data_IF_539165398665
#
_entry.id   IF_539165398665
#
_cell.length_a   1.000
_cell.length_b   1.000
_cell.length_c   1.000
_cell.angle_alpha   90.00
_cell.angle_beta   90.00
_cell.angle_gamma   90.00
#
_symmetry.space_group_name_H-M   'P 1'
#
loop_
_entity.id
_entity.type
_entity.pdbx_description
1 polymer ?
#
# COMPACT_ATOMS: atom_id res chain seq x y z
N UNK A 1 -46.11 22.00 43.08
CA UNK A 1 -45.69 21.93 41.45
C UNK A 1 -45.63 20.25 40.98
N UNK A 2 -46.38 19.47 40.33
CA UNK A 2 -46.87 18.52 40.12
C UNK A 2 -45.26 17.96 39.28
N UNK A 3 -45.00 16.72 39.77
CA UNK A 3 -44.16 16.10 39.00
C UNK A 3 -44.35 16.14 37.28
N UNK A 4 -45.52 15.41 36.77
CA UNK A 4 -46.41 15.61 35.83
C UNK A 4 -46.46 16.74 34.73
N UNK A 5 -46.22 17.92 35.66
CA UNK A 5 -46.06 19.20 34.61
C UNK A 5 -44.88 19.64 34.36
N UNK A 6 -43.51 19.15 35.12
CA UNK A 6 -42.45 19.43 35.27
C UNK A 6 -42.07 18.56 34.06
N UNK A 7 -42.49 17.24 33.78
CA UNK A 7 -41.91 16.00 33.05
C UNK A 7 -42.51 16.66 31.83
N UNK A 8 -43.65 17.72 31.76
CA UNK A 8 -43.82 17.66 30.34
C UNK A 8 -43.56 18.90 29.62
N UNK A 9 -42.75 20.17 31.04
CA UNK A 9 -41.84 21.00 30.45
C UNK A 9 -40.53 20.80 29.57
N UNK A 10 -40.24 19.60 30.27
CA UNK A 10 -38.76 18.97 30.10
C UNK A 10 -38.64 18.40 28.69
N UNK A 11 -39.74 17.73 28.17
CA UNK A 11 -39.85 17.46 26.86
C UNK A 11 -40.21 17.99 25.68
N UNK A 12 -41.27 19.21 25.79
CA UNK A 12 -41.80 20.45 25.27
C UNK A 12 -40.36 21.51 24.95
N UNK A 13 -38.97 21.64 26.09
CA UNK A 13 -38.08 21.86 25.91
C UNK A 13 -36.37 21.45 25.29
N UNK A 14 -37.02 19.45 25.29
CA UNK A 14 -35.99 18.92 24.24
C UNK A 14 -36.44 18.88 22.64
N UNK A 15 -37.72 19.51 22.52
CA UNK A 15 -38.47 19.40 20.98
C UNK A 15 -37.83 20.84 20.72
N UNK A 16 -37.44 21.21 21.23
CA UNK A 16 -37.07 22.90 20.69
C UNK A 16 -35.22 22.99 20.27
N UNK A 17 -34.86 22.17 20.56
CA UNK A 17 -33.26 22.02 20.52
C UNK A 17 -32.96 21.44 18.96
N UNK A 18 -34.04 20.39 18.61
CA UNK A 18 -33.76 20.03 17.40
C UNK A 18 -33.84 20.64 15.99
N UNK A 19 -33.87 22.09 16.04
CA UNK A 19 -33.76 23.18 15.25
C UNK A 19 -31.99 22.84 14.43
N UNK A 20 -32.15 22.12 13.36
CA UNK A 20 -31.05 21.56 12.63
C UNK A 20 -29.96 23.13 12.17
N UNK A 21 -29.22 23.36 13.39
CA UNK A 21 -27.97 24.74 13.32
C UNK A 21 -28.40 25.21 11.90
N UNK A 22 -28.57 25.99 10.86
CA UNK A 22 -28.33 26.92 9.48
C UNK A 22 -26.91 27.11 9.66
N UNK A 23 -26.17 25.69 9.46
CA UNK A 23 -24.68 25.93 9.71
C UNK A 23 -24.15 26.66 8.45
N UNK A 24 -23.37 28.15 8.47
CA UNK A 24 -22.86 28.97 7.71
C UNK A 24 -22.22 27.23 7.11
N UNK A 25 -22.25 27.02 5.85
CA UNK A 25 -21.47 25.93 5.16
C UNK A 25 -22.30 24.47 4.61
N UNK A 26 -23.31 24.35 4.79
CA UNK A 26 -24.19 23.11 4.21
C UNK A 26 -24.89 23.97 2.86
N UNK A 27 -25.45 23.02 1.77
CA UNK A 27 -25.59 23.12 0.88
C UNK A 27 -27.11 23.51 1.26
N UNK A 28 -27.79 24.95 1.01
CA UNK A 28 -28.99 25.06 0.90
C UNK A 28 -30.15 24.62 0.20
N UNK A 29 -31.23 24.32 0.49
CA UNK A 29 -32.42 23.95 -0.68
C UNK A 29 -32.31 25.28 -1.33
N UNK A 30 -32.44 26.47 -1.10
CA UNK A 30 -32.21 27.70 -2.87
C UNK A 30 -30.78 27.39 -3.31
N UNK A 31 -29.49 26.61 -2.79
CA UNK A 31 -28.69 26.72 -3.65
C UNK A 31 -28.53 25.16 -4.45
N UNK A 32 -29.22 24.09 -4.03
CA UNK A 32 -29.64 23.33 -4.65
C UNK A 32 -30.46 23.12 -5.82
N UNK A 33 -31.39 24.27 -5.56
CA UNK A 33 -32.36 25.07 -6.79
C UNK A 33 -32.20 25.41 -7.72
N UNK A 34 -30.98 26.16 -7.23
CA UNK A 34 -29.90 27.37 -7.92
C UNK A 34 -29.14 26.27 -8.61
N UNK A 35 -28.28 25.17 -8.22
CA UNK A 35 -27.29 24.07 -9.04
C UNK A 35 -28.22 23.58 -9.98
N UNK A 36 -29.68 22.90 -9.67
CA UNK A 36 -30.50 22.06 -10.65
C UNK A 36 -30.76 22.60 -11.85
N UNK A 37 -31.31 24.23 -11.14
CA UNK A 37 -31.48 25.02 -12.76
C UNK A 37 -31.00 25.82 -13.38
N UNK A 38 -29.44 25.50 -12.83
CA UNK A 38 -28.22 25.96 -13.97
C UNK A 38 -27.99 25.16 -14.83
N UNK A 39 -28.28 23.41 -14.53
CA UNK A 39 -27.65 22.56 -15.03
C UNK A 39 -28.28 22.34 -16.06
N UNK A 40 -27.62 22.82 -17.21
CA UNK A 40 -28.62 22.43 -18.63
C UNK A 40 -27.35 21.08 -19.56
N UNK A 41 -28.13 20.36 -19.55
CA UNK A 41 -27.40 18.90 -19.70
C UNK A 41 -27.72 18.71 -21.25
N UNK A 42 -26.33 19.41 -21.49
CA UNK A 42 -26.26 18.57 -23.26
C UNK A 42 -26.03 17.65 -23.54
N UNK A 43 -25.57 17.20 -24.66
CA UNK A 43 -25.60 15.89 -25.43
C UNK A 43 -24.25 15.51 -24.94
N UNK A 44 -23.18 15.98 -24.93
CA UNK A 44 -21.93 15.89 -24.28
C UNK A 44 -21.57 15.39 -22.77
N UNK A 45 -22.76 16.13 -21.83
CA UNK A 45 -22.73 15.62 -20.85
C UNK A 45 -23.63 14.10 -20.91
N UNK A 46 -24.49 13.99 -20.84
CA UNK A 46 -24.99 12.77 -20.75
C UNK A 46 -24.09 11.68 -21.43
N UNK A 47 -23.65 12.05 -22.44
CA UNK A 47 -22.29 11.22 -22.85
C UNK A 47 -21.14 10.84 -21.85
N UNK A 48 -20.86 11.59 -21.45
CA UNK A 48 -19.62 12.05 -20.39
C UNK A 48 -20.07 11.43 -18.89
N UNK A 49 -21.40 11.64 -18.50
CA UNK A 49 -22.01 10.94 -17.18
C UNK A 49 -22.14 9.69 -17.93
N UNK A 50 -22.83 8.95 -18.82
CA UNK A 50 -22.97 7.34 -18.95
C UNK A 50 -21.33 6.69 -19.05
N UNK A 51 -20.23 7.71 -19.53
CA UNK A 51 -19.27 7.22 -19.67
C UNK A 51 -18.24 6.89 -18.05
N UNK A 52 -18.70 8.14 -17.42
CA UNK A 52 -17.97 7.67 -16.22
C UNK A 52 -19.01 6.71 -15.50
N UNK A 53 -20.33 6.45 -15.45
CA UNK A 53 -20.74 5.74 -14.82
C UNK A 53 -20.85 4.41 -14.70
N UNK A 54 -20.15 4.15 -15.89
CA UNK A 54 -19.71 2.46 -16.59
C UNK A 54 -18.27 2.39 -16.40
N UNK A 55 -17.64 3.26 -16.06
CA UNK A 55 -16.34 2.43 -16.58
C UNK A 55 -15.48 3.09 -14.91
N UNK A 56 -14.19 2.44 -14.66
CA UNK A 56 -13.61 2.67 -13.87
C UNK A 56 -13.08 4.44 -14.18
N UNK A 57 -12.87 5.19 -13.22
CA UNK A 57 -12.78 6.60 -13.12
C UNK A 57 -11.17 6.92 -13.72
N UNK A 58 -10.18 5.68 -12.79
CA UNK A 58 -9.28 5.74 -13.38
C UNK A 58 -8.15 5.80 -14.53
N UNK A 59 -9.55 4.87 -15.59
CA UNK A 59 -8.96 4.29 -16.71
C UNK A 59 -9.27 5.70 -18.11
N UNK A 60 -10.52 6.65 -17.46
CA UNK A 60 -11.05 7.59 -18.31
C UNK A 60 -10.21 8.99 -17.56
N UNK A 61 -9.72 9.18 -16.33
CA UNK A 61 -8.60 10.24 -15.98
C UNK A 61 -7.07 10.53 -16.82
N UNK A 62 -6.99 8.94 -17.22
CA UNK A 62 -5.87 9.09 -18.27
C UNK A 62 -5.74 10.07 -19.59
N UNK A 63 -4.45 10.95 -19.72
CA UNK A 63 -4.37 11.49 -21.51
C UNK A 63 -4.02 10.45 -21.91
N UNK A 64 -4.92 10.39 -22.91
CA UNK A 64 -4.18 9.84 -24.19
C UNK A 64 -3.14 10.01 -24.52
N UNK A 65 -3.38 11.56 -25.39
CA UNK A 65 -2.03 11.83 -25.75
C UNK A 65 -0.86 11.88 -25.46
N UNK A 66 -0.39 12.35 -23.70
CA UNK A 66 0.58 11.81 -22.77
C UNK A 66 0.98 10.12 -23.18
N UNK A 67 -0.01 9.31 -23.18
CA UNK A 67 0.10 7.75 -23.24
C UNK A 67 1.38 7.29 -24.28
N UNK A 68 0.80 7.99 -25.64
CA UNK A 68 1.02 7.95 -26.98
C UNK A 68 2.06 8.55 -27.31
N UNK A 69 2.63 9.66 -26.63
CA UNK A 69 3.53 10.53 -26.78
C UNK A 69 4.66 9.81 -25.79
N UNK A 70 4.99 9.32 -25.07
CA UNK A 70 6.14 8.58 -24.35
C UNK A 70 6.54 7.75 -24.98
N UNK A 71 7.89 8.43 -25.32
CA UNK A 71 8.99 7.65 -25.97
C UNK A 71 9.37 5.91 -24.93
N UNK A 72 9.30 4.93 -25.48
CA UNK A 72 9.56 3.92 -25.11
C UNK A 72 11.00 3.16 -25.02
N UNK A 73 12.14 4.06 -26.16
CA UNK A 73 13.09 3.47 -26.42
C UNK A 73 14.14 4.06 -24.94
N UNK A 74 14.94 3.02 -25.02
CA UNK A 74 15.98 3.14 -24.70
C UNK A 74 17.16 2.86 -24.83
N UNK A 75 18.32 3.62 -24.79
CA UNK A 75 19.83 3.50 -25.42
C UNK A 75 20.40 2.10 -24.57
N UNK A 76 20.16 1.68 -23.43
CA UNK A 76 20.76 0.44 -22.69
C UNK A 76 19.42 -0.31 -22.19
N UNK A 77 19.24 -1.52 -22.56
CA UNK A 77 18.68 -2.60 -22.24
C UNK A 77 19.06 -3.44 -21.96
N UNK A 78 18.93 -4.25 -20.13
CA UNK A 78 19.19 -5.11 -19.10
C UNK A 78 18.43 -6.64 -20.18
N UNK A 79 19.12 -7.83 -20.40
CA UNK A 79 18.51 -8.63 -20.65
C UNK A 79 18.07 -9.63 -19.56
N UNK A 80 16.85 -9.73 -18.85
CA UNK A 80 16.62 -10.02 -17.70
C UNK A 80 15.87 -11.45 -17.80
N UNK A 81 15.20 -11.86 -19.12
CA UNK A 81 14.66 -13.08 -19.35
C UNK A 81 13.49 -13.23 -18.06
N UNK A 82 12.41 -12.08 -18.42
CA UNK A 82 11.12 -12.19 -17.52
C UNK A 82 11.36 -10.99 -16.46
N UNK A 83 10.35 -11.54 -15.46
CA UNK A 83 10.22 -10.74 -14.35
C UNK A 83 9.50 -11.71 -13.70
N UNK A 84 9.33 -11.71 -11.53
CA UNK A 84 9.00 -12.52 -10.91
C UNK A 84 7.20 -11.58 -10.59
N UNK A 85 6.40 -11.79 -10.11
CA UNK A 85 5.04 -11.12 -9.84
C UNK A 85 5.11 -11.41 -8.30
N UNK A 86 5.04 -10.41 -7.46
CA UNK A 86 4.82 -10.71 -6.40
C UNK A 86 3.09 -10.68 -5.64
N UNK A 87 2.00 -10.51 -6.38
CA UNK A 87 0.99 -10.33 -6.55
C UNK A 87 0.35 -9.21 -5.49
N UNK A 88 -0.23 -9.32 -4.96
CA UNK A 88 -0.89 -8.57 -4.18
C UNK A 88 -0.34 -8.14 -2.58
N UNK A 89 0.97 -8.83 -2.17
CA UNK A 89 1.69 -8.17 -1.22
C UNK A 89 2.52 -7.32 -1.37
N UNK A 90 3.35 -6.70 -0.20
CA UNK A 90 3.97 -5.17 -0.14
C UNK A 90 5.93 -5.62 -0.15
N UNK A 91 5.87 -7.17 -1.09
CA UNK A 91 7.32 -6.89 -0.95
C UNK A 91 7.78 -6.22 -2.59
N UNK A 92 7.81 -5.70 -3.07
CA UNK A 92 8.35 -5.20 -4.11
C UNK A 92 9.54 -5.16 -3.81
N UNK A 93 9.78 -4.41 -2.90
CA UNK A 93 11.38 -4.12 -2.73
C UNK A 93 12.24 -5.12 -3.01
N UNK A 94 12.01 -6.74 -2.41
CA UNK A 94 12.31 -7.52 -2.36
C UNK A 94 12.19 -8.06 -3.69
N UNK A 95 11.58 -8.46 -4.45
CA UNK A 95 11.26 -8.60 -5.71
C UNK A 95 12.22 -8.23 -6.72
N UNK A 96 12.27 -6.58 -6.77
CA UNK A 96 12.74 -5.93 -7.59
C UNK A 96 14.61 -6.22 -7.17
N UNK A 97 14.75 -5.66 -5.82
CA UNK A 97 16.17 -6.41 -5.54
C UNK A 97 16.79 -7.97 -6.23
N UNK A 98 15.87 -8.54 -6.06
CA UNK A 98 16.19 -10.35 -6.60
C UNK A 98 15.92 -10.45 -7.98
N UNK A 99 15.04 -9.39 -8.62
CA UNK A 99 15.40 -9.75 -10.55
C UNK A 99 16.39 -9.12 -10.83
N UNK A 100 17.50 -7.29 -10.01
CA UNK A 100 18.20 -7.29 -10.28
C UNK A 100 19.25 -7.82 -10.37
N UNK A 101 19.15 -8.58 -9.12
CA UNK A 101 20.61 -9.97 -9.25
C UNK A 101 20.71 -11.18 -9.96
N UNK A 102 19.23 -11.63 -10.43
CA UNK A 102 18.80 -12.24 -11.48
C UNK A 102 19.46 -12.25 -12.14
N UNK A 103 19.24 -10.82 -13.14
CA UNK A 103 19.91 -10.80 -14.19
C UNK A 103 21.38 -10.95 -14.86
N UNK A 104 22.02 -10.33 -13.44
CA UNK A 104 23.75 -10.18 -14.00
C UNK A 104 23.70 -11.56 -13.16
N UNK A 105 23.57 -12.83 -12.59
CA UNK A 105 23.05 -14.15 -12.24
C UNK A 105 23.30 -14.65 -13.68
N UNK A 106 22.08 -14.83 -14.38
CA UNK A 106 22.48 -14.90 -15.88
C UNK A 106 22.85 -15.13 -16.77
N UNK A 107 23.55 -13.49 -17.13
CA UNK A 107 24.29 -13.07 -18.01
C UNK A 107 25.86 -13.65 -17.31
N UNK A 108 26.16 -13.84 -15.83
CA UNK A 108 27.20 -14.73 -15.61
C UNK A 108 27.49 -15.49 -16.03
N UNK A 109 26.03 -16.38 -15.47
CA UNK A 109 26.32 -18.22 -15.97
C UNK A 109 25.66 -18.44 -17.41
N UNK A 110 25.52 -17.73 -17.80
CA UNK A 110 24.67 -18.35 -19.55
C UNK A 110 23.38 -19.08 -18.71
N UNK A 111 22.97 -18.36 -17.96
CA UNK A 111 21.72 -19.83 -17.56
C UNK A 111 19.97 -19.08 -18.49
N UNK A 112 19.77 -20.21 -19.00
CA UNK A 112 18.62 -20.15 -19.82
C UNK A 112 17.21 -19.77 -18.82
N UNK A 113 17.02 -19.65 -17.75
CA UNK A 113 16.22 -19.63 -17.25
C UNK A 113 16.48 -19.80 -15.42
N UNK A 114 15.83 -18.86 -14.70
CA UNK A 114 16.66 -18.81 -13.08
C UNK A 114 16.02 -17.59 -12.17
N UNK A 115 15.42 -18.50 -11.40
CA UNK A 115 14.68 -17.32 -9.98
C UNK A 115 15.20 -17.55 -8.85
N UNK A 116 15.79 -16.83 -7.97
CA UNK A 116 15.57 -16.79 -6.54
C UNK A 116 14.71 -17.16 -6.11
N UNK A 117 14.71 -18.26 -4.72
CA UNK A 117 13.66 -17.71 -3.57
C UNK A 117 13.20 -16.11 -3.15
N UNK A 118 12.46 -16.03 -3.32
CA UNK A 118 11.61 -14.76 -2.66
C UNK A 118 10.97 -14.66 -1.17
N UNK A 119 10.69 -16.48 -0.94
CA UNK A 119 9.84 -16.63 0.51
C UNK A 119 11.44 -16.68 1.16
N UNK A 120 12.60 -17.40 1.27
CA UNK A 120 13.34 -17.84 1.90
C UNK A 120 14.04 -16.37 2.59
N UNK A 121 14.62 -14.89 1.81
CA UNK A 121 15.22 -13.79 2.10
C UNK A 121 13.31 -13.56 3.25
N UNK A 122 13.04 -13.41 2.51
CA UNK A 122 11.53 -12.86 3.41
C UNK A 122 11.12 -13.36 4.70
N UNK A 123 11.45 -14.57 5.13
CA UNK A 123 10.82 -15.30 5.76
C UNK A 123 12.59 -14.79 6.76
N UNK A 124 13.54 -14.49 7.01
CA UNK A 124 14.48 -14.28 7.37
C UNK A 124 14.49 -12.48 7.93
N UNK A 125 14.10 -11.71 6.64
CA UNK A 125 13.18 -10.36 7.06
C UNK A 125 12.43 -10.32 8.17
N UNK A 126 11.45 -11.05 7.93
CA UNK A 126 9.99 -11.04 9.24
C UNK A 126 11.05 -11.58 10.21
N UNK A 127 11.33 -12.44 10.62
CA UNK A 127 12.11 -12.57 12.18
C UNK A 127 13.43 -11.79 12.64
N UNK A 128 13.72 -11.01 12.00
CA UNK A 128 14.44 -9.98 12.09
C UNK A 128 13.90 -8.82 12.61
N UNK A 129 12.98 -8.26 11.74
CA UNK A 129 11.53 -7.41 12.03
C UNK A 129 10.99 -7.63 13.69
N UNK A 130 10.54 -9.01 14.08
CA UNK A 130 9.97 -9.67 15.13
C UNK A 130 11.01 -9.61 16.13
N UNK A 131 12.13 -10.02 15.95
CA UNK A 131 13.23 -9.87 16.59
C UNK A 131 13.03 -8.46 17.10
N UNK A 132 13.43 -7.12 16.20
CA UNK A 132 13.71 -5.61 16.47
C UNK A 132 12.62 -5.39 17.51
N UNK A 133 11.32 -5.55 17.17
CA UNK A 133 9.64 -5.29 17.73
C UNK A 133 9.99 -5.92 18.91
N UNK A 134 10.66 -6.95 19.34
CA UNK A 134 10.23 -7.37 20.52
C UNK A 134 11.56 -7.00 21.36
N UNK A 135 12.42 -6.75 21.01
CA UNK A 135 13.52 -5.87 21.63
C UNK A 135 13.46 -4.33 22.06
N UNK A 136 12.43 -3.66 20.99
CA UNK A 136 11.94 -2.50 21.24
C UNK A 136 11.13 -2.31 22.64
N UNK A 137 9.96 -3.21 22.85
CA UNK A 137 9.04 -3.74 23.64
C UNK A 137 9.85 -3.62 25.05
N UNK A 138 10.80 -4.57 24.86
CA UNK A 138 11.51 -4.99 25.59
C UNK A 138 12.35 -3.35 26.51
N UNK A 139 13.16 -2.66 25.53
CA UNK A 139 13.45 -1.23 25.96
C UNK A 139 12.81 -0.07 26.23
N UNK A 140 11.47 -0.68 25.99
CA UNK A 140 10.95 0.54 26.27
C UNK A 140 9.72 0.06 27.40
N UNK A 141 9.45 -0.89 28.32
CA UNK A 141 8.89 -1.63 29.20
C UNK A 141 8.31 -0.83 30.22
N UNK A 142 9.48 0.11 30.73
CA UNK A 142 9.19 1.23 31.71
C UNK A 142 8.61 2.51 31.64
N UNK A 143 8.01 2.63 30.14
CA UNK A 143 7.70 3.61 29.48
C UNK A 143 5.93 3.99 29.27
N UNK A 144 5.23 4.60 29.88
CA UNK A 144 3.68 4.69 29.70
C UNK A 144 3.56 4.34 28.25
N UNK A 145 1.95 3.58 27.88
CA UNK A 145 1.83 3.73 26.68
C UNK A 145 1.26 4.98 25.70
N UNK A 146 1.28 6.62 26.36
CA UNK A 146 1.42 7.61 26.04
C UNK A 146 2.86 7.84 25.00
N UNK A 147 4.02 7.21 25.40
CA UNK A 147 4.50 7.52 24.86
C UNK A 147 4.78 7.10 23.91
N UNK A 148 5.18 8.23 22.42
CA UNK A 148 5.62 8.03 21.16
C UNK A 148 5.96 7.05 20.46
N UNK A 149 7.15 6.67 20.75
CA UNK A 149 8.04 5.26 20.75
C UNK A 149 7.17 4.16 20.79
N UNK A 150 6.70 4.02 22.12
CA UNK A 150 5.54 2.55 22.37
C UNK A 150 4.66 2.78 21.23
N UNK A 151 3.55 3.74 21.66
CA UNK A 151 2.67 4.16 20.38
C UNK A 151 2.79 3.35 18.81
N UNK A 152 4.35 3.88 18.34
CA UNK A 152 4.77 3.97 16.94
C UNK A 152 5.04 2.05 16.97
N UNK A 153 5.30 1.40 18.39
CA UNK A 153 6.01 -0.21 18.25
C UNK A 153 4.85 -0.68 17.97
N UNK A 154 3.70 -0.38 18.76
CA UNK A 154 2.18 -1.01 18.68
C UNK A 154 1.68 -0.79 17.26
N UNK A 155 2.06 0.61 16.73
CA UNK A 155 0.77 0.72 15.36
C UNK A 155 1.78 -0.43 14.28
N UNK A 156 3.15 -0.29 14.50
CA UNK A 156 3.75 -1.07 13.18
C UNK A 156 4.55 -2.39 13.64
N UNK A 157 3.51 -3.22 14.12
CA UNK A 157 4.27 -4.42 14.89
C UNK A 157 5.45 -5.19 14.11
N UNK A 158 4.68 -5.31 12.79
CA UNK A 158 5.31 -6.01 11.68
C UNK A 158 4.87 -5.14 10.28
N UNK A 159 5.73 -5.38 8.97
CA UNK A 159 5.15 -4.75 7.41
C UNK A 159 6.01 -5.64 6.48
N UNK A 160 5.26 -6.19 5.38
CA UNK A 160 6.45 -7.14 4.56
C UNK A 160 6.86 -5.98 3.68
N UNK A 161 6.76 -4.15 3.94
CA UNK A 161 7.70 -3.34 3.47
C UNK A 161 8.60 -3.71 3.65
N UNK A 162 9.81 -2.98 2.86
CA UNK A 162 11.17 -2.99 2.93
C UNK A 162 12.01 -1.93 2.27
N UNK A 163 13.12 -1.64 2.09
CA UNK A 163 13.89 -1.05 1.01
C UNK A 163 14.80 -2.06 0.31
N UNK A 164 15.54 -1.25 -0.68
CA UNK A 164 16.61 -2.05 -1.16
C UNK A 164 18.03 -2.03 -0.48
N UNK A 165 18.17 -1.19 0.51
CA UNK A 165 19.47 -1.40 1.46
C UNK A 165 19.00 -2.99 2.41
N UNK A 166 17.38 -3.41 2.66
CA UNK A 166 17.30 -4.49 3.33
C UNK A 166 17.81 -5.73 2.80
N UNK A 167 17.32 -5.57 1.02
CA UNK A 167 17.84 -6.69 0.43
C UNK A 167 19.31 -6.63 0.30
N UNK A 168 20.15 -6.22 0.18
CA UNK A 168 21.55 -6.07 0.58
C UNK A 168 21.92 -6.98 1.69
N UNK A 169 21.00 -6.33 3.52
CA UNK A 169 21.65 -6.43 4.80
C UNK A 169 21.21 -7.89 4.65
N UNK A 170 20.15 -8.56 3.75
CA UNK A 170 19.25 -10.18 3.90
C UNK A 170 20.51 -11.15 3.01
N UNK A 171 21.07 -10.60 1.95
CA UNK A 171 21.45 -11.06 1.17
C UNK A 171 23.01 -11.28 1.71
N UNK A 172 23.37 -9.94 2.48
CA UNK A 172 24.91 -10.18 3.39
C UNK A 172 25.00 -11.09 4.37
N UNK A 173 24.02 -11.19 5.28
CA UNK A 173 24.04 -11.72 6.39
C UNK A 173 23.38 -13.64 5.82
N UNK A 174 22.58 -13.50 4.83
CA UNK A 174 22.61 -15.06 4.38
C UNK A 174 23.65 -15.70 3.54
N UNK A 175 24.46 -14.70 3.23
CA UNK A 175 26.30 -15.00 2.96
C UNK A 175 27.20 -14.99 4.03
N UNK A 176 27.14 -14.76 4.96
CA UNK A 176 27.62 -15.07 5.74
C UNK A 176 27.18 -16.23 7.13
N UNK A 177 25.86 -17.03 6.81
CA UNK A 177 25.48 -17.86 7.37
C UNK A 177 26.27 -19.12 6.42
N UNK A 178 26.06 -19.17 5.12
CA UNK A 178 26.26 -19.97 3.91
C UNK A 178 27.62 -19.79 3.43
N UNK A 179 29.15 -20.11 3.83
CA UNK A 179 29.82 -20.49 4.52
C UNK A 179 30.46 -20.31 2.66
N UNK A 180 29.86 -21.20 1.89
CA UNK A 180 30.41 -20.81 0.48
C UNK A 180 29.29 -20.42 -0.44
N UNK A 181 29.64 -19.26 -1.35
CA UNK A 181 28.86 -18.53 -2.33
C UNK A 181 27.52 -19.40 -3.22
N UNK A 182 27.83 -20.24 -2.87
CA UNK A 182 27.04 -21.73 -4.01
C UNK A 182 25.67 -21.76 -3.32
N UNK A 183 26.27 -21.93 -2.06
CA UNK A 183 25.47 -22.25 -0.79
C UNK A 183 23.85 -21.22 -1.12
N UNK A 184 23.77 -20.49 -1.40
CA UNK A 184 22.73 -18.94 -1.01
C UNK A 184 22.34 -19.16 -2.47
N UNK A 185 23.03 -19.53 -3.58
CA UNK A 185 22.35 -19.84 -4.71
C UNK A 185 21.45 -20.90 -4.50
N UNK A 186 21.68 -22.00 -4.04
CA UNK A 186 21.10 -23.25 -3.69
C UNK A 186 19.93 -23.40 -2.99
N UNK A 187 20.09 -22.65 -1.92
CA UNK A 187 19.03 -22.30 -1.08
C UNK A 187 18.44 -21.45 -1.31
N UNK A 188 18.17 -20.77 -2.20
CA UNK A 188 17.54 -20.16 -2.75
C UNK A 188 16.21 -21.15 -4.27
N UNK A 189 17.28 -21.54 -4.66
CA UNK A 189 17.07 -22.13 -5.87
C UNK A 189 15.77 -24.19 -5.60
N UNK A 190 16.41 -24.56 -4.01
CA UNK A 190 15.87 -25.30 -3.55
C UNK A 190 14.06 -25.92 -3.87
N UNK A 191 13.54 -24.85 -3.56
CA UNK A 191 11.96 -24.40 -4.06
C UNK A 191 11.45 -24.91 -4.75
N UNK A 192 11.77 -24.81 -6.14
CA UNK A 192 11.35 -25.14 -7.50
C UNK A 192 11.26 -26.63 -7.80
N UNK A 193 11.67 -27.24 -7.18
CA UNK A 193 11.20 -28.68 -7.21
C UNK A 193 10.06 -29.21 -6.00
N UNK A 194 10.09 -28.61 -5.04
CA UNK A 194 8.75 -29.27 -4.40
C UNK A 194 7.37 -28.35 -4.26
N UNK A 195 6.99 -28.08 -5.29
CA UNK A 195 5.61 -27.47 -5.99
C UNK A 195 5.33 -28.15 -7.05
#
# INVERSE_FOLDING_TARGET
MNKRILSVFVFSAALFSMQAQDGKGGISETMLNQIKQNYQGTTADKALRNAIGNNDIRKLALNQENLTGMDTHFSVKVNSKGITDQKSSGRCWLFTGLNVMRAKTIAKYDFQSFEFSEIYPFFWDQLEKANLFLQGIIDTREKPMSDKTVEWLFQHPLSDGGTFTGVADIVWYLRKLCRKPIAVIILCVWQIWFL
#
